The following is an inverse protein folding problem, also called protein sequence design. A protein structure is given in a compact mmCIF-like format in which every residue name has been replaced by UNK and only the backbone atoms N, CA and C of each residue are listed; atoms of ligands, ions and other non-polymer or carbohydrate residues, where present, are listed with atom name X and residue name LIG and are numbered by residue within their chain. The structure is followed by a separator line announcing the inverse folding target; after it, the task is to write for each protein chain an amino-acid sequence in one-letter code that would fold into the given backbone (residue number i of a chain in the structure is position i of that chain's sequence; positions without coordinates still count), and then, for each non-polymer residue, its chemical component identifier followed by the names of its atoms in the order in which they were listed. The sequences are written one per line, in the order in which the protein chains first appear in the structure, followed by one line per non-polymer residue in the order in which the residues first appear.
data_IF_738894937861
#
_entry.id   IF_738894937861
#
_cell.length_a   1.000
_cell.length_b   1.000
_cell.length_c   1.000
_cell.angle_alpha   90.00
_cell.angle_beta   90.00
_cell.angle_gamma   90.00
#
_symmetry.space_group_name_H-M   'P 1'
#
loop_
_entity.id
_entity.type
_entity.pdbx_description
1 polymer ?
#
# COMPACT_ATOMS: atom_id res chain seq x y z
N UNK A 1 14.16 -7.35 12.08
CA UNK A 1 13.72 -7.85 11.13
C UNK A 1 12.97 -6.89 10.81
N UNK A 2 12.77 -5.96 9.76
CA UNK A 2 11.67 -4.99 8.96
C UNK A 2 11.07 -6.26 8.59
N UNK A 3 9.55 -5.63 9.18
CA UNK A 3 8.21 -6.56 8.55
C UNK A 3 7.88 -6.12 7.18
N UNK A 4 8.22 -6.91 5.89
CA UNK A 4 7.33 -6.57 4.53
C UNK A 4 6.38 -5.96 4.45
N UNK A 5 6.27 -4.32 3.79
CA UNK A 5 4.32 -4.22 4.59
C UNK A 5 4.47 -4.06 2.65
N UNK A 6 3.39 -4.53 2.13
CA UNK A 6 2.80 -4.84 0.72
C UNK A 6 1.65 -3.83 0.72
N UNK A 7 0.93 -3.14 -0.20
CA UNK A 7 0.03 -2.24 -0.60
C UNK A 7 -0.35 -3.41 -1.53
N UNK A 8 -2.09 -3.70 -0.90
CA UNK A 8 -2.44 -4.48 -2.67
C UNK A 8 -4.16 -3.47 -3.10
N UNK A 9 -4.27 -3.59 -4.23
CA UNK A 9 -4.87 -3.20 -5.13
C UNK A 9 -5.56 -4.67 -5.77
N UNK A 10 -6.96 -4.85 -5.55
CA UNK A 10 -7.54 -5.65 -5.72
C UNK A 10 -9.03 -4.99 -6.85
N UNK A 11 -8.71 -5.46 -7.61
CA UNK A 11 -10.04 -5.63 -8.64
C UNK A 11 -10.36 -6.87 -9.19
N UNK A 12 -11.90 -6.78 -8.73
CA UNK A 12 -12.36 -8.09 -8.94
C UNK A 12 -11.91 -9.65 -8.07
N UNK A 13 -12.71 -10.18 -7.09
CA UNK A 13 -12.18 -11.56 -6.42
C UNK A 13 -11.30 -11.20 -5.62
N UNK A 14 -11.77 -11.09 -4.30
CA UNK A 14 -10.88 -11.18 -3.32
C UNK A 14 -9.79 -12.38 -3.29
N UNK A 15 -8.84 -12.08 -2.99
CA UNK A 15 -7.31 -13.23 -3.14
C UNK A 15 -7.85 -14.03 -2.37
N UNK A 16 -7.70 -15.36 -1.45
CA UNK A 16 -7.66 -15.76 -0.48
C UNK A 16 -6.61 -15.55 0.38
N UNK A 17 -6.09 -15.47 1.61
CA UNK A 17 -5.04 -15.91 2.16
C UNK A 17 -3.87 -16.55 2.05
N UNK A 18 -4.44 -18.36 1.58
CA UNK A 18 -3.78 -18.81 0.58
C UNK A 18 -3.37 -18.65 -0.67
N UNK A 19 -3.89 -17.73 -1.77
CA UNK A 19 -3.24 -17.26 -2.79
C UNK A 19 -2.50 -16.48 -2.67
N UNK A 20 -2.62 -15.34 -1.43
CA UNK A 20 -1.60 -14.33 -1.04
C UNK A 20 -0.26 -14.58 -0.51
N UNK A 21 -0.23 -15.97 0.05
CA UNK A 21 0.95 -16.06 0.51
C UNK A 21 1.67 -16.96 -0.44
N UNK A 22 0.85 -18.13 -1.39
CA UNK A 22 1.44 -18.32 -2.71
C UNK A 22 2.11 -17.06 -3.82
N UNK A 23 1.60 -15.87 -3.79
CA UNK A 23 1.74 -15.40 -4.56
C UNK A 23 2.97 -14.45 -3.38
N UNK A 24 2.91 -14.44 -2.76
CA UNK A 24 4.11 -13.48 -2.25
C UNK A 24 5.34 -14.45 -1.80
N UNK A 25 5.23 -15.60 -1.80
CA UNK A 25 6.27 -16.51 -1.83
C UNK A 25 6.88 -16.59 -3.33
N UNK A 26 6.03 -16.47 -4.30
CA UNK A 26 6.68 -16.94 -5.62
C UNK A 26 7.13 -15.50 -6.09
N UNK A 27 6.72 -14.62 -6.03
CA UNK A 27 7.24 -13.56 -6.69
C UNK A 27 7.26 -12.41 -5.20
N UNK A 28 7.34 -12.33 -4.25
CA UNK A 28 7.86 -11.66 -3.28
C UNK A 28 8.89 -11.74 -2.41
N UNK A 29 9.51 -13.35 -2.09
CA UNK A 29 10.55 -13.71 -1.74
C UNK A 29 11.91 -13.19 -1.65
N UNK A 30 12.09 -12.73 -2.74
CA UNK A 30 13.27 -12.53 -3.19
C UNK A 30 13.70 -11.06 -3.10
N UNK A 31 12.79 -10.14 -3.05
CA UNK A 31 12.72 -8.86 -2.45
C UNK A 31 12.41 -8.54 -0.84
N UNK A 32 12.32 -9.60 -0.22
CA UNK A 32 11.84 -9.27 1.70
C UNK A 32 13.21 -8.75 2.41
N UNK A 33 14.82 -9.20 1.91
CA UNK A 33 15.82 -8.96 2.36
C UNK A 33 16.43 -7.24 1.94
N UNK A 34 15.42 -6.53 1.31
CA UNK A 34 15.62 -5.43 1.13
C UNK A 34 15.07 -4.12 1.28
N UNK A 35 15.45 -2.67 1.49
CA UNK A 35 14.74 -1.40 2.05
C UNK A 35 13.71 -1.35 0.96
N UNK A 36 12.93 -1.96 0.93
CA UNK A 36 12.25 -1.52 -0.54
C UNK A 36 10.78 -1.98 -0.26
N UNK A 37 10.08 -1.37 -0.84
CA UNK A 37 8.33 -1.26 -0.70
C UNK A 37 7.69 -2.01 -1.97
N UNK A 38 7.52 -3.17 -2.09
CA UNK A 38 6.88 -3.79 -3.42
C UNK A 38 5.32 -2.91 -2.84
N UNK A 39 5.27 -2.53 -4.04
CA UNK A 39 3.07 -2.11 -4.66
C UNK A 39 2.87 -2.96 -5.11
N UNK A 40 1.92 -3.69 -4.91
CA UNK A 40 1.21 -5.02 -5.56
C UNK A 40 -0.31 -4.21 -6.40
N UNK A 41 -0.15 -4.18 -7.49
CA UNK A 41 -1.59 -4.02 -8.34
C UNK A 41 -1.93 -5.51 -8.49
N UNK A 42 -2.74 -5.96 -7.99
CA UNK A 42 -3.20 -7.11 -8.45
C UNK A 42 -4.49 -6.70 -9.19
N UNK A 43 -4.66 -7.27 -10.33
CA UNK A 43 -5.95 -6.74 -11.51
C UNK A 43 -6.71 -8.54 -11.52
N UNK A 44 -7.75 -8.66 -11.02
CA UNK A 44 -7.88 -10.14 -11.19
C UNK A 44 -9.13 -9.81 -12.70
N UNK A 45 -9.09 -10.78 -13.48
CA UNK A 45 -9.41 -10.56 -15.07
C UNK A 45 -10.03 -12.06 -14.98
N UNK A 46 -11.83 -12.19 -14.77
CA UNK A 46 -12.22 -13.26 -15.62
C UNK A 46 -12.97 -14.41 -15.12
N UNK A 47 -14.13 -14.26 -14.94
CA UNK A 47 -14.99 -15.74 -14.17
C UNK A 47 -15.20 -16.80 -14.70
N UNK A 48 -13.95 -16.75 -15.88
CA UNK A 48 -14.05 -18.12 -16.79
C UNK A 48 -12.51 -18.86 -16.21
N UNK A 49 -12.48 -19.81 -15.80
CA UNK A 49 -11.42 -20.78 -14.72
C UNK A 49 -10.68 -21.08 -15.97
N UNK A 50 -10.24 -20.48 -17.32
CA UNK A 50 -9.36 -20.99 -18.20
C UNK A 50 -8.71 -19.79 -18.80
N UNK A 51 -8.59 -18.68 -17.99
CA UNK A 51 -8.19 -17.47 -18.48
C UNK A 51 -7.07 -17.71 -17.26
N UNK A 52 -5.58 -17.29 -17.38
CA UNK A 52 -4.56 -17.39 -16.40
C UNK A 52 -5.06 -16.01 -15.68
N UNK A 53 -4.26 -15.94 -14.34
CA UNK A 53 -5.21 -14.86 -13.50
C UNK A 53 -3.73 -14.14 -13.48
N UNK A 54 -3.96 -13.03 -13.93
CA UNK A 54 -3.15 -11.96 -14.73
C UNK A 54 -2.92 -10.92 -13.10
N UNK A 55 -1.43 -10.78 -12.39
CA UNK A 55 -1.27 -10.07 -11.54
C UNK A 55 -0.09 -9.09 -11.87
N UNK A 56 -0.12 -7.99 -11.53
CA UNK A 56 0.84 -7.18 -12.55
C UNK A 56 1.23 -6.57 -10.68
N UNK A 57 2.60 -5.85 -11.21
CA UNK A 57 3.51 -5.49 -9.94
C UNK A 57 4.21 -4.41 -9.78
N UNK A 58 4.24 -3.27 -8.82
CA UNK A 58 5.23 -2.51 -8.87
C UNK A 58 6.17 -2.48 -8.01
N UNK A 59 7.14 -2.94 -8.52
CA UNK A 59 8.39 -2.84 -7.08
C UNK A 59 9.25 -1.58 -6.61
N UNK A 60 8.92 -0.57 -6.01
CA UNK A 60 9.78 0.60 -5.72
C UNK A 60 11.30 0.11 -4.76
N UNK A 61 12.62 0.23 -5.23
CA UNK A 61 13.73 -0.95 -4.96
C UNK A 61 14.50 -0.24 -5.03
N UNK A 62 15.92 -0.37 -4.46
CA UNK A 62 17.16 0.16 -4.47
C UNK A 62 17.87 1.10 -2.79
N UNK A 63 19.22 0.96 -2.55
CA UNK A 63 19.88 1.31 -1.81
C UNK A 63 19.09 3.21 -1.80
N UNK A 64 19.03 3.57 -2.73
CA UNK A 64 18.34 5.01 -2.56
C UNK A 64 17.03 5.39 -2.59
N UNK A 65 16.53 4.07 -2.20
CA UNK A 65 14.92 4.20 -2.09
C UNK A 65 14.26 4.01 -0.88
N UNK A 66 13.37 4.50 -0.24
CA UNK A 66 13.26 4.81 0.99
C UNK A 66 11.07 4.55 1.15
N UNK A 67 10.82 4.18 1.61
CA UNK A 67 9.49 3.79 1.14
C UNK A 67 8.42 3.68 2.43
N UNK A 68 7.57 4.14 2.82
CA UNK A 68 6.66 3.80 3.66
C UNK A 68 5.10 4.04 4.39
N UNK A 69 4.30 3.52 4.39
CA UNK A 69 2.98 3.18 4.37
C UNK A 69 2.25 3.76 5.73
N UNK A 70 0.60 4.38 5.41
CA UNK A 70 -0.06 4.05 6.57
C UNK A 70 -1.81 3.55 6.39
N UNK A 71 -2.26 3.06 7.10
CA UNK A 71 -3.55 1.79 6.73
C UNK A 71 -4.49 3.48 7.35
N UNK A 72 -5.35 3.92 7.08
CA UNK A 72 -6.43 4.56 7.40
C UNK A 72 -7.22 4.30 7.98
N UNK A 73 -7.60 4.17 9.55
CA UNK A 73 -8.81 3.37 9.98
C UNK A 73 -9.46 4.03 11.06
N UNK A 74 -10.00 5.00 10.66
CA UNK A 74 -10.98 6.04 10.95
C UNK A 74 -11.47 7.21 9.98
N UNK A 75 -12.86 7.61 10.63
CA UNK A 75 -13.44 8.60 10.23
C UNK A 75 -13.39 9.92 10.53
N UNK A 76 -12.45 9.76 11.93
CA UNK A 76 -12.25 11.65 12.67
C UNK A 76 -11.03 12.26 12.24
N UNK A 77 -11.33 13.47 11.72
CA UNK A 77 -10.23 14.37 10.69
C UNK A 77 -9.17 14.16 11.79
N UNK A 78 -9.74 14.91 13.10
CA UNK A 78 -8.58 14.96 14.22
C UNK A 78 -7.43 13.71 14.11
N UNK A 79 -8.39 12.71 14.38
CA UNK A 79 -7.56 11.48 14.40
C UNK A 79 -6.75 11.04 13.00
N UNK A 80 -7.27 11.25 12.01
CA UNK A 80 -6.44 11.38 11.66
C UNK A 80 -4.87 11.83 10.99
N UNK A 81 -5.63 13.44 11.23
CA UNK A 81 -4.21 14.32 11.54
C UNK A 81 -3.38 13.85 12.34
N UNK A 82 -3.78 13.31 13.54
CA UNK A 82 -2.70 13.29 14.70
C UNK A 82 -1.88 11.86 13.93
N UNK A 83 -2.36 10.92 13.22
CA UNK A 83 -1.80 9.71 12.42
C UNK A 83 -1.22 9.73 11.82
N UNK A 84 -1.38 10.90 11.12
CA UNK A 84 -0.72 11.46 9.62
C UNK A 84 0.58 12.23 10.18
N UNK A 85 0.32 12.85 11.19
CA UNK A 85 1.83 13.81 11.95
C UNK A 85 2.78 12.89 12.77
N UNK A 86 2.10 11.66 13.32
CA UNK A 86 2.73 10.58 14.30
C UNK A 86 3.48 9.62 13.43
N UNK A 87 2.96 9.76 11.64
CA UNK A 87 3.33 9.12 10.37
C UNK A 87 4.70 9.68 10.14
N UNK A 88 4.62 11.03 10.03
CA UNK A 88 5.43 12.33 9.34
C UNK A 88 6.52 11.85 10.01
N UNK A 89 6.97 12.57 11.83
CA UNK A 89 7.65 12.17 12.52
C UNK A 89 8.79 11.13 12.36
N UNK A 90 8.13 9.66 11.80
CA UNK A 90 8.88 8.59 11.81
C UNK A 90 9.97 8.62 10.55
N UNK A 91 8.89 9.48 9.30
CA UNK A 91 9.99 9.47 8.08
C UNK A 91 11.24 10.20 8.20
N UNK A 92 12.52 10.10 8.33
CA UNK A 92 13.84 10.58 8.61
C UNK A 92 14.00 10.87 7.22
N UNK A 93 13.51 10.72 5.87
CA UNK A 93 13.90 10.50 4.09
C UNK A 93 13.36 11.70 3.61
N UNK A 94 11.83 12.67 4.00
CA UNK A 94 11.47 13.40 3.39
C UNK A 94 11.83 14.71 3.00
N UNK A 95 13.42 15.02 3.47
CA UNK A 95 14.14 16.31 3.44
C UNK A 95 14.89 15.98 2.28
N UNK A 96 15.73 15.00 2.29
CA UNK A 96 16.68 13.92 1.64
C UNK A 96 16.31 13.72 0.17
N UNK A 97 15.00 13.28 0.25
CA UNK A 97 14.19 12.50 -1.05
C UNK A 97 13.62 13.24 -1.74
N UNK A 98 13.47 12.61 -3.17
CA UNK A 98 12.25 13.52 -4.33
C UNK A 98 10.93 12.44 -3.47
N UNK A 99 9.97 13.16 -3.11
CA UNK A 99 8.79 12.14 -2.28
C UNK A 99 7.86 12.16 -3.77
N UNK A 100 7.07 11.04 -3.54
CA UNK A 100 6.04 10.81 -4.64
C UNK A 100 5.25 9.76 -3.62
N UNK A 101 4.17 10.88 -3.27
CA UNK A 101 2.71 9.82 -2.44
C UNK A 101 1.89 9.43 -3.47
N UNK A 102 1.51 8.55 -2.60
CA UNK A 102 0.14 7.26 -3.01
C UNK A 102 -0.86 7.42 -2.38
N UNK A 103 -2.17 7.35 -3.01
CA UNK A 103 -3.69 7.21 -1.81
C UNK A 103 -4.26 6.08 -2.91
N UNK A 104 -4.37 4.93 -2.32
CA UNK A 104 -5.12 4.03 -2.57
C UNK A 104 -6.69 3.73 -1.93
N UNK A 105 -7.95 3.95 -2.59
CA UNK A 105 -8.97 4.06 -1.97
C UNK A 105 -10.00 3.32 -3.06
N UNK A 106 -11.10 3.14 -2.40
CA UNK A 106 -12.45 2.30 -2.95
C UNK A 106 -13.36 3.37 -2.30
N UNK A 107 -13.71 2.91 -1.60
CA UNK A 107 -15.32 4.05 -1.01
C UNK A 107 -15.07 3.96 0.86
N UNK A 108 -14.25 4.91 0.68
CA UNK A 108 -13.48 5.16 2.37
C UNK A 108 -14.37 5.36 3.32
N UNK A 109 -14.66 4.36 4.64
CA UNK A 109 -15.22 5.44 5.74
C UNK A 109 -14.54 6.54 6.33
N UNK A 110 -13.19 6.77 5.81
CA UNK A 110 -12.27 8.46 6.03
C UNK A 110 -13.42 9.15 5.80
N UNK A 111 -12.68 10.75 6.46
CA UNK A 111 -13.18 11.73 6.25
C UNK A 111 -13.60 12.26 4.93
N UNK A 112 -14.34 12.81 4.55
CA UNK A 112 -14.13 12.96 3.05
C UNK A 112 -12.96 14.22 2.26
N UNK A 113 -12.52 14.80 3.60
CA UNK A 113 -11.62 15.73 3.32
C UNK A 113 -9.63 14.92 3.47
N UNK A 114 -9.87 13.60 3.21
CA UNK A 114 -8.88 13.14 4.00
C UNK A 114 -7.12 13.50 2.70
N UNK A 115 -7.88 13.56 1.94
CA UNK A 115 -6.44 13.90 1.03
C UNK A 115 -6.27 15.30 1.17
N UNK A 116 -6.94 16.25 1.62
CA UNK A 116 -6.56 17.74 1.91
C UNK A 116 -6.14 17.71 3.77
N UNK A 117 -6.36 16.92 4.21
CA UNK A 117 -5.44 16.83 5.46
C UNK A 117 -4.49 16.11 5.24
N UNK A 118 -3.96 15.21 4.66
CA UNK A 118 -2.73 15.17 3.97
C UNK A 118 -1.70 15.57 3.13
N UNK A 119 -2.62 16.66 2.63
CA UNK A 119 -1.79 17.79 1.60
C UNK A 119 -1.48 18.87 2.66
N UNK A 120 -2.31 19.30 3.77
CA UNK A 120 -1.91 20.43 4.74
C UNK A 120 -0.59 19.34 5.62
N UNK A 121 -0.70 18.02 6.07
CA UNK A 121 0.25 17.72 6.84
C UNK A 121 1.74 17.73 6.23
N UNK A 122 1.55 16.84 4.97
CA UNK A 122 2.69 16.76 4.05
C UNK A 122 3.44 17.84 3.06
N UNK A 123 2.79 18.73 3.27
CA UNK A 123 2.58 19.81 1.64
C UNK A 123 2.71 19.23 0.66
N UNK A 124 2.61 17.96 -0.05
CA UNK A 124 2.13 17.59 -0.61
C UNK A 124 0.63 16.75 -1.43
N UNK A 125 0.31 16.95 -2.83
CA UNK A 125 -0.94 16.07 -3.18
C UNK A 125 -0.37 15.03 -3.54
N UNK A 126 -1.22 13.93 -2.91
CA UNK A 126 -1.27 12.32 -3.24
C UNK A 126 -1.67 11.93 -4.39
N UNK A 127 -1.38 11.35 -5.13
CA UNK A 127 -1.59 9.98 -6.35
C UNK A 127 -2.32 9.38 -6.28
N UNK A 128 -3.63 9.38 -6.13
CA UNK A 128 -4.74 9.06 -5.79
C UNK A 128 -5.33 7.98 -7.22
N UNK A 129 -5.54 6.47 -6.34
CA UNK A 129 -5.82 5.05 -7.32
C UNK A 129 -7.27 5.12 -6.32
N UNK A 130 -8.42 5.26 -6.92
CA UNK A 130 -10.07 5.19 -7.06
C UNK A 130 -10.12 4.03 -7.56
N UNK A 131 -10.51 2.53 -6.72
CA UNK A 131 -10.68 1.72 -6.87
C UNK A 131 -12.49 1.55 -7.54
N UNK A 132 -13.42 1.22 -8.37
CA UNK A 132 -14.45 1.25 -8.42
C UNK A 132 -15.63 0.69 -7.27
N UNK A 133 -16.78 1.07 -7.02
CA UNK A 133 -17.38 0.84 -5.79
C UNK A 133 -18.11 -0.35 -5.78
N UNK A 134 -17.15 -2.09 -6.40
CA UNK A 134 -17.77 -3.21 -6.63
C UNK A 134 -17.35 -3.76 -5.03
N UNK A 135 -18.34 -4.23 -4.68
CA UNK A 135 -17.91 -5.70 -3.45
C UNK A 135 -16.78 -6.70 -3.94
N UNK A 136 -16.60 -6.64 -4.79
CA UNK A 136 -15.28 -7.45 -5.65
C UNK A 136 -14.10 -6.79 -5.38
N UNK A 137 -14.38 -5.64 -5.47
CA UNK A 137 -12.74 -4.72 -5.04
C UNK A 137 -12.60 -4.49 -3.99
N UNK A 138 -11.22 -4.10 -3.34
CA UNK A 138 -10.44 -3.90 -2.34
C UNK A 138 -9.03 -3.45 -2.47
N UNK A 139 -9.01 -2.60 -1.17
CA UNK A 139 -7.73 -1.87 -0.95
C UNK A 139 -7.44 -2.17 0.39
N UNK A 140 -5.85 -2.41 0.68
CA UNK A 140 -5.43 -2.81 2.32
C UNK A 140 -3.53 -3.13 2.19
N UNK A 141 -3.13 -2.89 3.43
CA UNK A 141 -2.36 -3.15 3.89
C UNK A 141 -2.05 -4.95 4.16
N UNK A 142 -1.16 -5.34 3.43
CA UNK A 142 -0.86 -6.90 3.85
C UNK A 142 0.77 -6.70 4.86
N UNK A 143 0.39 -7.20 5.60
CA UNK A 143 2.05 -7.72 6.53
C UNK A 143 2.17 -9.42 6.26
N UNK A 144 3.81 -9.50 6.14
CA UNK A 144 3.90 -10.71 6.36
C UNK A 144 5.28 -10.81 7.09
N UNK A 145 5.61 -12.12 7.38
CA UNK A 145 6.77 -12.28 8.63
C UNK A 145 7.63 -12.49 7.70
N UNK A 146 8.81 -12.04 8.14
CA UNK A 146 10.29 -12.68 7.17
C UNK A 146 10.45 -13.39 6.56
N UNK A 147 9.85 -15.13 7.01
CA UNK A 147 9.60 -16.54 6.23
C UNK A 147 8.46 -16.58 5.21
N UNK A 148 7.69 -15.49 5.43
CA UNK A 148 6.31 -15.41 4.44
C UNK A 148 5.30 -16.64 4.40
N UNK A 149 5.53 -17.15 6.23
CA UNK A 149 4.63 -18.32 6.27
C UNK A 149 3.42 -17.64 7.08
N UNK A 150 2.67 -16.87 7.38
CA UNK A 150 2.00 -16.08 7.51
C UNK A 150 1.82 -15.05 7.22
N UNK A 151 0.76 -14.53 6.77
CA UNK A 151 -0.07 -13.07 5.79
C UNK A 151 -1.34 -12.55 6.92
N UNK A 152 -1.24 -11.25 7.08
CA UNK A 152 -2.15 -11.15 7.69
C UNK A 152 -2.73 -9.79 6.46
N UNK A 153 -4.02 -9.53 6.42
CA UNK A 153 -4.64 -9.04 5.31
C UNK A 153 -5.53 -7.75 6.39
N UNK A 154 -5.58 -6.66 6.07
CA UNK A 154 -5.81 -5.22 7.18
C UNK A 154 -5.98 -3.96 5.42
N UNK A 155 -7.88 -5.21 5.83
CA UNK A 155 -8.32 -3.72 4.54
C UNK A 155 -8.53 -2.38 5.14
N UNK A 156 -8.69 -1.30 3.91
CA UNK A 156 -8.21 -0.09 3.91
C UNK A 156 -8.18 0.66 3.07
N UNK A 157 -8.28 1.74 3.45
CA UNK A 157 -7.57 3.19 2.30
C UNK A 157 -6.35 3.20 3.10
N UNK A 158 -4.86 3.46 1.69
CA UNK A 158 -3.54 3.23 2.39
C UNK A 158 -2.80 4.58 1.47
N UNK A 159 -2.30 4.65 2.53
CA UNK A 159 -1.46 6.15 1.95
C UNK A 159 -0.10 5.39 2.31
N UNK A 160 0.39 5.66 1.11
CA UNK A 160 2.35 5.54 0.84
C UNK A 160 3.01 6.32 0.23
N UNK A 161 3.67 6.47 0.74
CA UNK A 161 5.37 7.41 0.58
C UNK A 161 6.29 6.50 -0.48
N UNK A 162 7.04 7.24 -1.39
CA UNK A 162 8.21 6.43 -1.84
C UNK A 162 8.99 7.88 -2.27
N UNK A 163 10.03 7.67 -1.74
CA UNK A 163 11.14 8.39 -1.34
C UNK A 163 12.39 8.06 -2.69
N UNK A 164 12.98 8.73 -3.39
CA UNK A 164 14.29 8.60 -3.90
C UNK A 164 14.85 9.42 -3.45
N UNK A 165 16.55 9.02 -3.03
CA UNK A 165 17.67 9.97 -2.36
C UNK A 165 17.71 11.08 -3.91
N UNK A 166 18.11 11.97 -3.38
CA UNK A 166 18.35 13.58 -3.88
C UNK A 166 20.22 12.93 -4.39
N UNK A 167 20.74 13.79 -5.42
CA UNK A 167 21.64 13.76 -5.85
C UNK A 167 22.72 14.01 -4.54
#
# INVERSE_FOLDING_TARGET
MSETKLIIVFRENALSLFDIESLTKRKFAPFVDSRSLPICYALHVGVNSRISRTSIFVAFRGGNVETSTLLVETTDEEKLREKLLKWKSKLDFLESHYIIPFYFTKKSVEPTNSEEIFRETFGIQPTTLRLPASESAETGLIYCNSTITKATRNPGSVYAIVGFKKF
#
